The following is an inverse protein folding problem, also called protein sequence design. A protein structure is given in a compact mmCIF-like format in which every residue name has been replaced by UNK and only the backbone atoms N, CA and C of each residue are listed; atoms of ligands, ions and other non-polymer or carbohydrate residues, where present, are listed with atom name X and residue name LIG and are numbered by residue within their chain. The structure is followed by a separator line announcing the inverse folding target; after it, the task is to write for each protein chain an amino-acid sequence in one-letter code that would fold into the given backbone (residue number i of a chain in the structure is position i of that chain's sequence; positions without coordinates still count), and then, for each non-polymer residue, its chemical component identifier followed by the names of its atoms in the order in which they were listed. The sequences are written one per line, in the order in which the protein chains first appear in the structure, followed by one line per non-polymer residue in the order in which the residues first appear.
data_IF_153000327558
#
_entry.id   IF_153000327558
#
_cell.length_a   1.000
_cell.length_b   1.000
_cell.length_c   1.000
_cell.angle_alpha   90.00
_cell.angle_beta   90.00
_cell.angle_gamma   90.00
#
_symmetry.space_group_name_H-M   'P 1'
#
loop_
_entity.id
_entity.type
_entity.pdbx_description
1 polymer ?
#
# COMPACT_ATOMS: atom_id res chain seq x y z
N UNK A 1 16.10 31.26 -7.78
CA UNK A 1 15.84 29.91 -8.75
C UNK A 1 16.55 29.11 -8.63
N UNK A 2 16.40 27.84 -7.77
CA UNK A 2 17.13 26.94 -7.40
C UNK A 2 18.00 25.99 -8.26
N UNK A 3 19.43 25.86 -8.71
CA UNK A 3 20.17 25.25 -8.99
C UNK A 3 20.62 24.03 -8.20
N UNK A 4 20.25 23.07 -9.22
CA UNK A 4 21.04 21.55 -9.26
C UNK A 4 20.49 20.73 -7.61
N UNK A 5 19.14 20.41 -7.49
CA UNK A 5 18.25 20.04 -6.73
C UNK A 5 18.92 18.45 -7.27
N UNK A 6 19.58 17.43 -6.39
CA UNK A 6 19.71 15.94 -6.68
C UNK A 6 18.04 15.28 -7.49
N UNK A 7 18.32 14.39 -8.27
CA UNK A 7 16.73 14.26 -9.20
C UNK A 7 16.33 13.10 -7.39
N UNK A 8 16.72 12.63 -6.80
CA UNK A 8 15.70 11.65 -5.64
C UNK A 8 14.93 12.70 -5.15
N UNK A 9 15.35 14.38 -5.55
CA UNK A 9 14.97 15.56 -3.91
C UNK A 9 13.70 15.63 -5.58
N UNK A 10 13.86 16.09 -5.99
CA UNK A 10 13.10 16.78 -7.26
C UNK A 10 11.08 16.27 -7.49
N UNK A 11 11.65 15.43 -7.01
CA UNK A 11 9.59 14.53 -7.36
C UNK A 11 8.88 15.72 -5.95
N UNK A 12 9.79 16.03 -4.72
CA UNK A 12 9.26 16.37 -3.53
C UNK A 12 9.00 18.45 -3.95
N UNK A 13 9.31 18.62 -4.83
CA UNK A 13 9.66 20.05 -5.14
C UNK A 13 8.31 19.92 -5.70
N UNK A 14 7.95 19.17 -6.41
CA UNK A 14 6.19 19.08 -7.23
C UNK A 14 5.21 18.38 -6.19
N UNK A 15 5.86 18.41 -5.13
CA UNK A 15 4.81 16.90 -4.31
C UNK A 15 3.96 18.10 -3.19
N UNK A 16 2.61 18.92 -3.99
CA UNK A 16 2.05 19.71 -3.34
C UNK A 16 0.99 19.51 -2.43
N UNK A 17 1.19 17.87 -1.80
CA UNK A 17 0.18 17.60 -0.93
C UNK A 17 0.27 17.23 0.17
N UNK A 18 1.68 17.45 0.86
CA UNK A 18 1.65 17.09 2.40
C UNK A 18 1.83 17.57 3.36
N UNK A 19 1.09 17.72 4.29
CA UNK A 19 0.93 18.55 5.19
C UNK A 19 2.01 18.04 6.73
N UNK A 20 2.14 18.95 7.40
CA UNK A 20 3.09 18.82 8.66
C UNK A 20 2.16 17.61 9.59
N UNK A 21 2.41 16.38 9.99
CA UNK A 21 2.28 15.63 10.90
C UNK A 21 1.93 16.37 12.27
N UNK A 22 2.66 17.79 12.84
CA UNK A 22 2.56 18.43 13.90
C UNK A 22 1.39 19.21 14.12
N UNK A 23 1.54 20.22 13.11
CA UNK A 23 0.70 21.22 12.85
C UNK A 23 -0.09 21.17 11.41
N UNK A 24 -0.40 20.11 11.29
CA UNK A 24 -1.21 20.09 9.49
C UNK A 24 -0.82 21.45 8.60
N UNK A 25 0.07 22.31 9.02
CA UNK A 25 0.59 23.15 7.71
C UNK A 25 0.89 22.64 7.08
N UNK A 26 0.85 23.52 5.52
CA UNK A 26 1.58 23.41 4.06
C UNK A 26 3.25 22.55 4.53
N UNK A 27 3.78 22.00 3.74
CA UNK A 27 5.15 21.19 3.94
C UNK A 27 5.30 21.52 2.65
N UNK A 28 6.48 22.40 2.18
CA UNK A 28 7.45 22.69 1.11
C UNK A 28 9.09 21.99 1.36
N UNK A 29 9.39 21.76 0.13
CA UNK A 29 10.77 21.59 -0.16
C UNK A 29 11.57 23.11 0.45
N UNK A 30 12.78 22.47 0.96
CA UNK A 30 13.80 23.72 1.46
C UNK A 30 14.93 22.76 1.81
N UNK A 31 15.70 22.70 0.34
CA UNK A 31 16.73 22.15 0.66
C UNK A 31 16.95 20.87 0.14
N UNK A 32 16.91 19.62 1.22
CA UNK A 32 16.80 18.49 1.32
C UNK A 32 15.85 18.28 2.42
N UNK A 33 15.42 19.08 2.96
CA UNK A 33 14.16 19.00 4.12
C UNK A 33 12.70 19.45 3.38
N UNK A 34 11.30 18.76 4.47
CA UNK A 34 10.15 19.50 3.94
C UNK A 34 10.19 20.09 5.17
N UNK A 35 9.33 21.44 5.36
CA UNK A 35 9.09 22.45 6.31
C UNK A 35 8.04 22.89 6.01
N UNK A 36 7.96 23.27 7.32
CA UNK A 36 6.03 24.32 7.30
C UNK A 36 6.42 25.79 8.02
N UNK A 37 5.68 26.40 7.87
CA UNK A 37 5.87 28.09 8.39
C UNK A 37 6.24 28.02 9.95
N UNK A 38 5.89 26.83 10.72
CA UNK A 38 5.90 27.02 12.28
C UNK A 38 6.88 26.32 12.44
N UNK A 39 8.29 26.37 11.35
CA UNK A 39 9.53 25.47 11.22
C UNK A 39 9.99 24.18 12.00
N UNK A 40 8.68 23.10 12.19
CA UNK A 40 9.00 22.15 11.97
C UNK A 40 9.84 21.89 10.41
N UNK A 41 10.56 20.40 10.72
CA UNK A 41 11.71 20.19 9.48
C UNK A 41 11.77 18.77 9.64
N UNK A 42 11.73 17.94 8.27
CA UNK A 42 11.79 16.67 7.97
C UNK A 42 12.47 16.51 7.19
N UNK A 43 14.09 15.68 7.32
CA UNK A 43 15.10 15.73 6.40
C UNK A 43 14.59 14.16 5.05
N UNK A 44 14.82 15.00 4.26
CA UNK A 44 14.47 13.46 2.89
C UNK A 44 15.98 12.48 3.28
N UNK A 45 15.83 11.53 3.40
CA UNK A 45 16.51 9.95 3.31
C UNK A 45 17.06 9.81 2.20
N UNK A 46 18.68 9.51 2.37
CA UNK A 46 19.56 8.78 1.37
C UNK A 46 18.80 8.01 0.53
N UNK A 47 17.55 7.30 0.84
CA UNK A 47 17.33 6.47 -0.97
C UNK A 47 15.78 7.37 -0.88
N UNK A 48 16.05 9.07 -1.31
CA UNK A 48 14.74 9.27 -1.41
C UNK A 48 14.01 9.07 -0.19
N UNK A 49 12.69 9.23 -0.24
CA UNK A 49 11.29 9.50 0.88
C UNK A 49 12.08 10.02 1.94
N UNK A 50 10.77 10.51 2.81
CA UNK A 50 10.22 11.39 3.99
C UNK A 50 10.37 10.73 5.18
N UNK A 51 10.80 10.76 6.52
CA UNK A 51 9.68 10.34 7.65
C UNK A 51 8.69 11.24 8.14
N UNK A 52 8.02 10.71 8.35
CA UNK A 52 6.76 11.91 8.89
C UNK A 52 6.30 11.23 10.02
N UNK A 53 6.82 10.23 10.88
CA UNK A 53 6.24 9.56 11.86
C UNK A 53 7.67 9.29 12.36
N UNK A 54 8.35 9.78 12.93
CA UNK A 54 9.59 9.32 13.37
C UNK A 54 9.37 9.10 14.83
N UNK A 55 7.79 9.22 15.60
CA UNK A 55 7.85 8.40 17.16
C UNK A 55 7.69 7.00 16.98
N UNK A 56 7.32 6.44 15.61
CA UNK A 56 6.58 5.61 15.73
C UNK A 56 7.48 4.21 15.90
N UNK A 57 7.07 3.42 17.15
CA UNK A 57 8.69 1.91 16.97
C UNK A 57 7.84 1.51 15.75
N UNK A 58 9.02 0.23 15.59
CA UNK A 58 8.86 -0.57 14.29
C UNK A 58 8.41 -2.03 14.68
N UNK A 59 7.49 -2.58 14.02
CA UNK A 59 6.22 -3.95 14.43
C UNK A 59 7.51 -5.17 14.84
N UNK A 60 7.72 -5.86 15.44
CA UNK A 60 8.01 -7.35 15.43
C UNK A 60 7.99 -7.83 14.77
N UNK A 61 6.85 -8.30 14.10
CA UNK A 61 6.33 -8.94 13.33
C UNK A 61 6.60 -8.57 11.59
N UNK A 62 6.52 -7.31 11.35
CA UNK A 62 7.06 -6.96 10.12
C UNK A 62 8.32 -6.44 10.02
N UNK A 63 9.08 -7.71 10.35
CA UNK A 63 10.87 -6.61 10.03
C UNK A 63 10.72 -6.62 8.21
N UNK A 64 12.76 -6.33 8.34
CA UNK A 64 12.74 -6.29 6.95
C UNK A 64 13.00 -7.41 5.92
N UNK A 65 13.03 -8.49 6.55
CA UNK A 65 12.84 -10.17 5.98
C UNK A 65 11.39 -10.19 5.32
N UNK A 66 10.49 -10.04 6.01
CA UNK A 66 8.61 -10.35 5.89
C UNK A 66 8.71 -9.02 4.49
N UNK A 67 9.55 -8.09 4.63
CA UNK A 67 9.14 -7.54 3.39
C UNK A 67 9.93 -8.00 2.02
N UNK A 68 10.88 -8.50 2.10
CA UNK A 68 11.69 -8.86 1.35
C UNK A 68 11.35 -10.36 0.37
N UNK A 69 10.61 -11.65 1.22
CA UNK A 69 9.74 -11.85 1.08
C UNK A 69 8.41 -11.52 0.38
N UNK A 70 8.08 -10.58 0.76
CA UNK A 70 6.69 -10.67 0.16
C UNK A 70 7.40 -9.31 -1.31
N UNK A 71 8.23 -8.96 -1.72
CA UNK A 71 8.49 -8.06 -3.01
C UNK A 71 8.91 -9.11 -3.90
N UNK A 72 9.70 -10.65 -3.12
CA UNK A 72 10.20 -11.54 -3.67
C UNK A 72 8.55 -12.12 -4.46
N UNK A 73 6.84 -12.84 -3.94
CA UNK A 73 6.26 -12.97 -4.21
C UNK A 73 5.73 -12.25 -5.62
N UNK A 74 5.23 -10.83 -4.85
CA UNK A 74 4.60 -9.98 -6.02
C UNK A 74 5.41 -9.72 -7.16
N UNK A 75 6.80 -9.55 -7.15
CA UNK A 75 7.60 -9.62 -8.74
C UNK A 75 7.63 -10.90 -8.84
N UNK A 76 7.32 -12.14 -8.66
CA UNK A 76 7.34 -13.03 -9.37
C UNK A 76 5.97 -13.01 -10.06
N UNK A 77 4.80 -12.44 -9.74
CA UNK A 77 3.48 -12.05 -10.25
C UNK A 77 2.36 -12.65 -9.50
N UNK A 78 2.76 -13.21 -8.44
CA UNK A 78 1.10 -14.12 -7.98
C UNK A 78 -0.17 -12.98 -8.08
N UNK A 79 0.14 -11.73 -7.60
CA UNK A 79 -0.42 -11.05 -7.40
C UNK A 79 -1.16 -9.53 -8.78
N UNK A 80 0.04 -10.26 -10.25
CA UNK A 80 -0.82 -9.61 -10.89
C UNK A 80 -1.82 -9.33 -11.46
N UNK A 81 -2.99 -10.31 -11.43
CA UNK A 81 -4.38 -9.97 -11.58
C UNK A 81 -5.20 -8.74 -10.87
N UNK A 82 -4.54 -8.69 -9.54
CA UNK A 82 -4.58 -7.75 -8.63
C UNK A 82 -3.99 -6.33 -9.69
N UNK A 83 -3.44 -6.00 -9.69
CA UNK A 83 -2.30 -5.06 -10.19
C UNK A 83 -3.03 -4.47 -11.77
N UNK A 84 -3.41 -5.70 -12.68
CA UNK A 84 -4.06 -5.34 -14.00
C UNK A 84 -5.55 -4.17 -13.27
N UNK A 85 -6.30 -5.06 -12.26
CA UNK A 85 -7.39 -4.54 -12.48
C UNK A 85 -7.39 -3.04 -11.96
N UNK A 86 -6.42 -3.10 -10.75
CA UNK A 86 -6.52 -1.23 -10.57
C UNK A 86 -5.55 -0.79 -11.45
N UNK A 87 -4.67 -0.88 -12.15
CA UNK A 87 -4.61 -0.61 -13.42
C UNK A 87 -5.58 0.11 -14.59
N UNK A 88 -6.10 -0.78 -15.25
CA UNK A 88 -7.57 -0.71 -15.39
C UNK A 88 -8.64 0.47 -15.06
N UNK A 89 -8.48 0.52 -13.92
CA UNK A 89 -9.39 1.22 -13.28
C UNK A 89 -9.07 2.86 -12.85
N UNK A 90 -7.42 2.98 -12.75
CA UNK A 90 -6.90 4.16 -13.00
C UNK A 90 -6.61 4.44 -14.59
N UNK A 91 -6.93 4.01 -15.84
CA UNK A 91 -7.02 4.22 -17.11
C UNK A 91 -8.04 4.91 -17.22
N UNK A 92 -9.26 4.28 -16.80
CA UNK A 92 -10.89 5.00 -16.52
C UNK A 92 -11.35 6.09 -16.39
N UNK A 93 -9.85 6.64 -15.28
CA UNK A 93 -9.90 7.91 -14.58
C UNK A 93 -9.06 9.17 -15.01
N UNK A 94 -9.45 9.18 -15.89
CA UNK A 94 -8.97 10.22 -16.96
C UNK A 94 -8.74 11.68 -16.48
N UNK A 95 -9.58 12.15 -15.96
CA UNK A 95 -9.50 13.93 -14.78
C UNK A 95 -8.59 13.83 -13.64
N UNK A 96 -8.15 12.16 -13.20
CA UNK A 96 -7.74 12.23 -11.62
C UNK A 96 -6.01 12.37 -12.06
N UNK A 97 -5.41 12.72 -11.06
CA UNK A 97 -3.81 13.44 -11.26
C UNK A 97 -3.23 12.62 -9.85
N UNK A 98 -3.65 12.62 -9.02
CA UNK A 98 -3.30 12.42 -7.49
C UNK A 98 -3.88 10.87 -6.89
N UNK A 99 -2.71 10.41 -6.85
CA UNK A 99 -2.84 9.18 -6.11
C UNK A 99 -1.93 8.72 -4.66
N UNK A 100 -2.80 8.37 -3.53
CA UNK A 100 -2.51 8.21 -2.22
C UNK A 100 -2.33 6.32 -2.22
N UNK A 101 -1.34 5.97 -1.89
CA UNK A 101 -1.62 4.32 -1.83
C UNK A 101 -0.78 4.24 -0.49
N UNK A 102 -2.66 3.32 0.66
CA UNK A 102 -2.46 3.46 2.02
C UNK A 102 -1.60 2.37 2.39
N UNK A 103 -0.67 2.14 3.42
CA UNK A 103 0.33 1.13 3.03
C UNK A 103 1.02 0.27 2.10
N UNK A 104 1.80 0.98 1.76
CA UNK A 104 2.08 0.70 0.22
C UNK A 104 2.96 -0.76 0.25
N UNK A 105 3.73 -0.66 1.71
CA UNK A 105 4.64 -1.99 1.80
C UNK A 105 5.85 -1.65 1.16
N UNK A 106 6.00 -2.76 0.76
CA UNK A 106 7.63 -2.59 -0.18
C UNK A 106 7.77 -2.49 -1.46
N UNK A 107 6.46 -1.11 -1.97
CA UNK A 107 6.02 -0.02 -3.44
C UNK A 107 5.81 -0.62 -4.25
N UNK A 108 5.39 -2.10 -4.72
CA UNK A 108 4.99 -2.94 -5.35
C UNK A 108 3.89 -2.23 -6.39
N UNK A 109 2.78 -1.87 -5.65
CA UNK A 109 1.96 -1.61 -6.58
C UNK A 109 1.91 0.16 -7.03
N UNK A 110 2.31 0.89 -6.26
CA UNK A 110 2.86 2.10 -6.43
C UNK A 110 3.71 2.07 -7.34
N UNK A 111 4.89 1.69 -7.41
CA UNK A 111 5.38 1.65 -8.72
C UNK A 111 5.01 0.74 -10.23
N UNK A 112 4.45 -0.27 -9.77
CA UNK A 112 3.84 -0.61 -11.19
C UNK A 112 2.92 0.31 -12.02
N UNK A 113 2.28 0.61 -11.22
CA UNK A 113 1.35 1.37 -11.35
C UNK A 113 1.58 2.75 -11.74
N UNK A 114 2.66 3.69 -10.92
CA UNK A 114 2.87 5.06 -11.72
C UNK A 114 4.23 4.37 -12.82
N UNK A 115 4.85 3.45 -13.35
CA UNK A 115 5.42 2.88 -14.51
C UNK A 115 4.37 3.08 -15.36
N UNK A 116 2.78 2.51 -15.56
CA UNK A 116 1.81 2.14 -16.49
C UNK A 116 1.39 3.80 -16.57
N UNK A 117 0.86 4.45 -15.60
CA UNK A 117 0.38 5.87 -15.68
C UNK A 117 1.70 6.69 -15.33
N UNK A 118 2.07 7.41 -16.03
CA UNK A 118 3.27 8.81 -15.96
C UNK A 118 2.75 10.03 -15.79
N UNK A 119 1.92 10.24 -16.20
CA UNK A 119 0.85 11.24 -16.12
C UNK A 119 0.10 11.19 -14.51
N UNK A 120 -0.08 10.83 -13.91
CA UNK A 120 -0.08 10.32 -12.35
C UNK A 120 0.83 10.85 -11.59
N UNK A 121 0.38 11.63 -10.46
CA UNK A 121 1.06 11.86 -9.15
C UNK A 121 0.89 10.83 -8.38
N UNK A 122 2.43 9.72 -7.63
CA UNK A 122 1.61 9.05 -6.45
C UNK A 122 2.10 9.43 -5.12
N UNK A 123 1.76 9.37 -4.50
CA UNK A 123 1.62 9.52 -2.92
C UNK A 123 1.91 8.12 -2.41
N UNK A 124 3.07 7.78 -1.74
CA UNK A 124 2.61 6.59 -0.98
C UNK A 124 3.66 6.07 0.19
N UNK A 125 2.68 5.48 1.23
CA UNK A 125 3.52 5.28 2.43
C UNK A 125 3.28 4.16 3.31
N UNK A 126 3.69 3.57 4.17
CA UNK A 126 3.69 2.71 5.16
C UNK A 126 4.32 2.86 6.38
N UNK A 127 3.74 2.55 7.40
CA UNK A 127 4.48 2.98 8.97
C UNK A 127 5.53 2.39 9.43
N UNK A 128 5.82 1.47 8.57
CA UNK A 128 7.47 0.87 8.46
C UNK A 128 8.04 1.50 7.67
N UNK A 129 9.22 1.68 8.44
CA UNK A 129 10.57 2.59 8.06
C UNK A 129 11.62 1.83 6.78
N UNK A 130 11.51 0.30 7.48
CA UNK A 130 12.06 -0.14 6.21
C UNK A 130 11.46 -1.07 5.13
N UNK A 131 9.79 -1.20 5.31
CA UNK A 131 9.11 -1.12 3.82
C UNK A 131 9.19 -0.21 2.99
N UNK A 132 9.27 1.40 3.49
CA UNK A 132 9.48 2.63 2.54
C UNK A 132 10.90 2.48 1.88
N UNK A 133 11.66 1.99 2.91
CA UNK A 133 12.84 2.17 2.22
C UNK A 133 13.50 0.98 1.36
N UNK A 134 12.58 0.09 1.37
CA UNK A 134 12.93 -0.78 0.17
C UNK A 134 12.30 -0.30 -1.06
N UNK A 135 11.09 0.09 -0.93
CA UNK A 135 9.90 0.66 -2.03
C UNK A 135 11.08 1.51 -2.57
N UNK A 136 11.62 2.54 -1.85
CA UNK A 136 12.41 3.44 -2.69
C UNK A 136 13.97 3.39 -3.09
N UNK A 137 14.05 2.45 -3.42
CA UNK A 137 15.52 1.60 -3.44
C UNK A 137 15.08 0.92 -4.81
N UNK A 138 13.57 0.44 -4.78
CA UNK A 138 13.02 -0.51 -5.85
C UNK A 138 12.44 0.39 -7.12
N UNK A 139 12.89 1.77 -7.03
CA UNK A 139 12.51 2.68 -7.87
C UNK A 139 12.81 3.62 -8.06
N UNK A 140 13.97 3.19 -9.41
CA UNK A 140 15.36 4.35 -9.39
C UNK A 140 14.60 5.29 -10.39
N UNK A 141 13.89 5.59 -11.11
CA UNK A 141 13.45 6.71 -11.86
C UNK A 141 12.90 7.80 -10.77
N UNK A 142 12.52 8.03 -9.46
CA UNK A 142 12.50 8.64 -8.41
C UNK A 142 11.04 9.52 -8.72
N UNK A 143 10.07 8.76 -9.26
CA UNK A 143 8.62 9.19 -9.88
C UNK A 143 7.77 8.98 -8.56
N UNK A 144 7.38 8.20 -7.79
CA UNK A 144 6.72 7.78 -6.37
C UNK A 144 7.17 9.01 -5.21
N UNK A 145 6.12 9.62 -4.25
CA UNK A 145 6.32 10.29 -3.46
C UNK A 145 6.50 9.62 -2.21
N UNK A 146 7.26 8.68 -2.09
CA UNK A 146 7.65 7.78 -0.98
C UNK A 146 7.47 8.52 0.80
N UNK A 147 6.77 7.95 1.77
CA UNK A 147 7.34 8.40 3.05
C UNK A 147 6.62 7.52 3.89
N UNK A 148 7.18 7.74 5.21
CA UNK A 148 6.95 7.24 6.84
C UNK A 148 5.48 7.56 6.59
N UNK A 149 4.50 7.15 7.58
CA UNK A 149 3.42 8.36 7.84
C UNK A 149 2.62 7.21 9.09
N UNK A 150 2.21 7.70 9.57
CA UNK A 150 0.30 7.66 10.44
C UNK A 150 -0.72 7.25 10.01
N UNK A 151 -1.39 6.15 9.56
CA UNK A 151 -2.86 6.46 8.95
C UNK A 151 -3.75 6.68 10.15
N UNK A 152 -3.32 6.74 11.34
CA UNK A 152 -4.33 7.72 12.48
C UNK A 152 -4.54 8.66 12.34
N UNK A 153 -3.11 9.78 11.49
CA UNK A 153 -3.31 11.11 11.31
C UNK A 153 -2.10 11.23 9.77
N UNK A 154 -3.07 11.04 9.06
CA UNK A 154 -1.97 10.79 7.54
C UNK A 154 -1.55 12.29 7.21
N UNK A 155 -0.24 12.24 7.22
CA UNK A 155 0.82 14.15 6.70
C UNK A 155 0.36 14.27 5.23
N UNK A 156 -1.05 14.15 5.05
CA UNK A 156 -1.78 14.64 3.81
C UNK A 156 -2.08 15.59 3.72
N UNK A 157 -2.96 16.60 2.93
CA UNK A 157 -3.90 18.15 3.15
C UNK A 157 -4.68 17.50 2.49
N UNK A 158 -6.15 18.14 3.48
CA UNK A 158 -7.48 17.82 2.97
C UNK A 158 -7.99 17.88 1.76
N UNK A 159 -8.64 17.36 1.27
CA UNK A 159 -9.50 17.42 -0.29
C UNK A 159 -8.30 17.25 -1.20
N UNK A 160 -7.03 16.90 -0.81
CA UNK A 160 -6.12 16.76 -1.95
C UNK A 160 -5.77 15.47 -2.82
N UNK A 161 -6.70 14.70 -2.51
CA UNK A 161 -6.23 12.77 -3.48
C UNK A 161 -7.60 12.76 -4.10
N UNK A 162 -7.06 12.50 -5.58
CA UNK A 162 -8.36 11.88 -6.48
C UNK A 162 -8.77 10.13 -5.90
N UNK A 163 -7.83 9.84 -5.71
CA UNK A 163 -7.82 8.37 -5.64
C UNK A 163 -6.81 7.48 -4.41
N UNK A 164 -7.63 6.93 -3.54
CA UNK A 164 -6.41 6.49 -2.72
C UNK A 164 -6.62 4.76 -2.73
N UNK A 165 -5.65 4.10 -2.64
CA UNK A 165 -5.65 2.79 -3.17
C UNK A 165 -5.54 2.40 -1.65
N UNK A 166 -6.25 0.97 -1.18
CA UNK A 166 -6.17 0.48 -0.23
C UNK A 166 -6.55 -1.11 -0.17
N UNK A 167 -4.89 -1.64 -0.17
CA UNK A 167 -4.93 -2.95 -0.91
C UNK A 167 -4.18 -3.68 0.62
N UNK A 168 -5.09 -4.55 0.55
CA UNK A 168 -4.87 -5.39 1.83
C UNK A 168 -4.23 -4.66 3.00
N UNK A 169 -4.59 -2.84 3.66
CA UNK A 169 -4.28 -2.38 4.04
C UNK A 169 -5.56 -2.49 5.43
N UNK A 170 -4.95 -1.41 6.36
CA UNK A 170 -6.12 -0.91 7.44
C UNK A 170 -6.63 0.10 7.00
N UNK A 171 -8.43 0.44 7.40
CA UNK A 171 -8.76 1.38 6.60
C UNK A 171 -9.00 2.15 8.05
N UNK A 172 -8.69 3.76 7.90
CA UNK A 172 -9.23 4.60 8.39
C UNK A 172 -10.22 5.84 7.52
N UNK A 173 -11.49 5.45 7.56
CA UNK A 173 -12.35 6.31 6.97
C UNK A 173 -12.28 7.41 7.39
N UNK A 174 -12.53 7.68 8.14
CA UNK A 174 -12.31 8.91 8.68
C UNK A 174 -11.21 10.03 7.96
N UNK A 175 -10.19 9.97 7.86
CA UNK A 175 -9.07 10.12 7.09
C UNK A 175 -9.32 10.33 5.76
N UNK A 176 -9.30 9.12 5.42
CA UNK A 176 -9.62 8.72 3.83
C UNK A 176 -10.56 10.08 3.44
N UNK A 177 -11.80 9.95 3.99
CA UNK A 177 -13.15 11.56 3.45
C UNK A 177 -12.37 12.25 3.90
N UNK A 178 -11.15 13.09 4.63
CA UNK A 178 -10.58 14.24 5.01
C UNK A 178 -10.08 14.40 3.55
N UNK A 179 -8.87 13.20 3.37
CA UNK A 179 -8.01 14.06 2.35
C UNK A 179 -8.27 13.79 0.83
N UNK A 180 -9.69 12.51 1.01
CA UNK A 180 -10.43 12.78 -0.51
C UNK A 180 -10.84 13.68 -1.51
N UNK A 181 -10.42 14.68 -2.65
CA UNK A 181 -11.21 15.73 -3.06
C UNK A 181 -12.77 15.47 -3.14
N UNK A 182 -13.56 16.53 -3.37
CA UNK A 182 -14.94 16.02 -3.82
C UNK A 182 -15.48 14.91 -4.55
N UNK A 183 -15.01 14.49 -5.83
CA UNK A 183 -15.11 13.40 -6.88
C UNK A 183 -14.40 12.30 -6.51
N UNK A 184 -13.56 12.35 -5.07
CA UNK A 184 -12.38 11.36 -5.62
C UNK A 184 -13.12 10.04 -4.88
N UNK A 185 -12.36 8.88 -5.53
CA UNK A 185 -12.28 7.57 -4.86
C UNK A 185 -11.76 6.66 -4.09
N UNK A 186 -12.45 5.64 -3.44
CA UNK A 186 -11.69 4.66 -2.79
C UNK A 186 -11.70 3.44 -3.59
N UNK A 187 -10.21 2.67 -4.02
CA UNK A 187 -10.18 1.78 -4.43
C UNK A 187 -9.66 0.80 -3.36
N UNK A 188 -10.64 -0.23 -2.44
CA UNK A 188 -10.11 -1.07 -1.39
C UNK A 188 -10.55 -2.71 -2.35
N UNK A 189 -9.06 -3.06 -1.78
CA UNK A 189 -8.57 -4.59 -2.71
C UNK A 189 -8.51 -5.05 -0.98
N UNK A 190 -9.86 -6.69 -0.81
CA UNK A 190 -9.58 -7.57 0.19
C UNK A 190 -10.07 -8.69 -0.29
N UNK A 191 -9.50 -9.70 0.65
CA UNK A 191 -9.16 -10.73 -0.21
C UNK A 191 -10.43 -11.76 0.09
N UNK A 192 -10.29 -12.66 -0.51
CA UNK A 192 -11.87 -13.23 -1.05
C UNK A 192 -11.91 -14.50 -0.04
N UNK A 193 -12.78 -15.07 0.06
CA UNK A 193 -12.31 -16.68 0.87
C UNK A 193 -11.74 -17.64 0.37
N UNK A 194 -11.16 -17.50 -1.44
CA UNK A 194 -10.31 -18.27 -2.52
C UNK A 194 -9.11 -17.67 -2.38
N UNK A 195 -9.00 -16.41 -1.27
CA UNK A 195 -7.33 -16.11 -1.53
C UNK A 195 -6.79 -17.27 -0.20
N UNK A 196 -5.10 -17.70 -1.23
CA UNK A 196 -4.37 -18.76 -0.38
C UNK A 196 -4.96 -19.76 0.14
N UNK A 197 -6.45 -20.04 -0.27
CA UNK A 197 -7.15 -21.49 -0.04
C UNK A 197 -6.24 -22.57 0.03
N UNK A 198 -5.25 -23.04 -0.83
CA UNK A 198 -4.84 -24.06 -0.20
C UNK A 198 -3.49 -23.92 0.71
N UNK A 199 -3.03 -23.17 1.09
CA UNK A 199 -2.66 -22.37 2.69
C UNK A 199 -3.55 -22.91 3.51
N UNK A 200 -4.48 -22.18 3.65
CA UNK A 200 -5.71 -22.31 4.84
C UNK A 200 -6.28 -24.02 4.88
N UNK A 201 -6.58 -24.55 3.81
CA UNK A 201 -6.82 -25.69 3.91
C UNK A 201 -5.92 -26.90 4.43
N UNK A 202 -4.43 -26.44 4.34
CA UNK A 202 -3.29 -27.44 4.95
C UNK A 202 -3.74 -26.45 6.55
N UNK A 203 -3.89 -25.64 6.84
CA UNK A 203 -3.69 -25.08 8.49
C UNK A 203 -4.87 -25.37 9.20
N UNK A 204 -6.41 -25.80 8.69
CA UNK A 204 -7.69 -25.43 8.96
C UNK A 204 -8.30 -25.99 10.72
N UNK A 205 -7.02 -26.44 10.66
CA UNK A 205 -7.37 -27.63 12.02
C UNK A 205 -6.26 -26.68 13.15
N UNK A 206 -5.26 -25.54 12.90
CA UNK A 206 -4.86 -24.41 13.85
C UNK A 206 -6.22 -23.21 13.66
N UNK A 207 -6.74 -23.13 12.73
CA UNK A 207 -7.59 -21.77 12.71
C UNK A 207 -8.22 -21.69 13.82
N UNK A 208 -8.25 -20.20 14.28
CA UNK A 208 -9.02 -20.12 15.62
C UNK A 208 -10.31 -19.55 14.66
N UNK A 209 -10.55 -19.10 13.80
CA UNK A 209 -11.90 -18.48 12.66
C UNK A 209 -11.83 -19.14 11.09
N UNK A 210 -12.41 -20.19 11.49
CA UNK A 210 -12.98 -21.38 10.06
C UNK A 210 -13.66 -20.55 9.00
N UNK A 211 -14.48 -19.81 9.52
CA UNK A 211 -15.21 -18.96 8.71
C UNK A 211 -14.65 -17.51 8.41
N UNK A 212 -13.45 -17.17 7.81
CA UNK A 212 -13.24 -16.17 7.12
C UNK A 212 -14.12 -15.33 6.43
N UNK A 213 -15.08 -14.16 6.86
CA UNK A 213 -16.19 -13.34 5.75
C UNK A 213 -15.30 -11.49 5.69
N UNK A 214 -15.83 -11.42 4.27
CA UNK A 214 -15.69 -9.98 4.54
C UNK A 214 -16.75 -9.24 4.66
N UNK A 215 -17.72 -10.01 5.14
CA UNK A 215 -18.92 -8.96 5.22
C UNK A 215 -18.82 -7.69 6.31
N UNK A 216 -18.46 -7.84 7.39
CA UNK A 216 -17.85 -6.83 8.37
C UNK A 216 -17.30 -5.80 7.78
N UNK A 217 -16.10 -5.93 6.67
CA UNK A 217 -15.60 -5.30 5.82
C UNK A 217 -16.71 -4.33 4.69
N UNK A 218 -17.18 -5.46 4.56
CA UNK A 218 -18.08 -4.43 3.43
C UNK A 218 -19.15 -3.24 4.05
N UNK A 219 -19.55 -4.09 5.27
CA UNK A 219 -20.94 -3.43 5.83
C UNK A 219 -20.07 -1.67 6.60
N UNK A 220 -18.66 -2.18 6.75
CA UNK A 220 -18.13 -0.96 7.33
C UNK A 220 -17.93 0.38 5.85
N UNK A 221 -17.26 -0.59 4.98
CA UNK A 221 -17.18 0.15 3.74
C UNK A 221 -18.76 1.35 3.06
N UNK A 222 -19.51 -0.02 2.97
CA UNK A 222 -20.58 0.80 3.07
C UNK A 222 -21.26 2.49 4.11
N UNK A 223 -20.82 1.77 4.99
CA UNK A 223 -20.95 2.61 6.01
C UNK A 223 -20.61 4.27 5.80
N UNK A 224 -19.38 4.61 5.34
CA UNK A 224 -18.56 5.04 4.75
C UNK A 224 -18.71 5.75 2.89
N UNK A 225 -19.03 4.76 2.45
CA UNK A 225 -18.66 5.19 1.04
C UNK A 225 -19.98 4.74 0.34
N UNK A 226 -20.53 5.51 -0.89
CA UNK A 226 -21.28 4.86 -1.82
C UNK A 226 -20.52 3.85 -3.00
N UNK A 227 -20.94 2.36 -2.44
CA UNK A 227 -20.51 1.99 -4.34
C UNK A 227 -20.27 1.72 -5.60
N UNK A 228 -19.37 2.32 -6.21
CA UNK A 228 -19.88 2.46 -7.66
C UNK A 228 -19.59 1.08 -8.23
N UNK A 229 -18.74 0.31 -8.13
CA UNK A 229 -18.50 -0.88 -8.91
C UNK A 229 -17.86 -1.93 -7.56
N UNK A 230 -17.68 -2.93 -8.37
CA UNK A 230 -17.13 -4.35 -7.50
C UNK A 230 -16.92 -5.47 -8.36
N UNK A 231 -15.46 -5.78 -8.40
CA UNK A 231 -14.95 -6.92 -9.15
C UNK A 231 -14.05 -7.64 -8.77
N UNK A 232 -14.36 -9.47 -9.22
CA UNK A 232 -13.28 -10.34 -8.38
C UNK A 232 -12.08 -10.03 -9.57
N UNK A 233 -10.76 -9.88 -8.79
CA UNK A 233 -9.65 -10.88 -9.47
C UNK A 233 -8.81 -11.97 -8.78
N UNK A 234 -8.49 -12.69 -9.74
CA UNK A 234 -8.35 -14.32 -9.22
C UNK A 234 -7.03 -14.86 -9.91
N UNK A 235 -5.94 -15.10 -9.76
CA UNK A 235 -4.97 -16.02 -10.30
C UNK A 235 -4.51 -17.03 -9.46
N UNK A 236 -4.50 -18.22 -9.97
CA UNK A 236 -3.68 -19.39 -9.45
C UNK A 236 -2.59 -19.65 -10.70
N UNK A 237 -1.41 -19.66 -9.74
CA UNK A 237 -0.21 -19.58 -10.29
C UNK A 237 0.97 -20.90 -9.88
N UNK A 238 1.36 -21.84 -10.49
CA UNK A 238 2.43 -22.73 -10.07
C UNK A 238 3.33 -22.25 -9.37
N UNK A 239 3.93 -22.85 -8.05
CA UNK A 239 5.13 -22.13 -7.11
C UNK A 239 5.72 -22.94 -7.01
N UNK A 240 7.35 -22.35 -7.13
CA UNK A 240 8.54 -22.84 -6.53
C UNK A 240 8.58 -23.49 -5.00
N UNK A 241 9.24 -24.26 -4.68
CA UNK A 241 10.17 -24.18 -3.38
C UNK A 241 10.38 -22.96 -2.34
N UNK A 242 11.43 -22.82 -3.47
CA UNK A 242 12.01 -21.07 -2.89
C UNK A 242 10.47 -19.96 -2.67
N UNK A 243 9.50 -19.87 -3.46
CA UNK A 243 8.59 -19.03 -2.91
C UNK A 243 7.36 -19.44 -2.70
N UNK A 244 7.21 -20.82 -2.27
CA UNK A 244 6.24 -21.15 -1.14
C UNK A 244 7.07 -20.63 -0.11
N UNK A 245 8.64 -21.27 0.14
CA UNK A 245 9.11 -20.64 1.44
C UNK A 245 8.80 -19.18 1.66
N UNK A 246 9.04 -18.28 1.09
CA UNK A 246 8.61 -16.88 0.93
C UNK A 246 7.46 -16.66 1.30
N UNK A 247 6.50 -16.85 0.42
CA UNK A 247 5.38 -16.62 0.74
C UNK A 247 4.55 -17.17 2.38
N UNK A 248 5.34 -18.06 2.84
CA UNK A 248 4.68 -18.75 4.11
C UNK A 248 5.37 -17.87 4.96
N UNK A 249 6.77 -17.28 5.17
CA UNK A 249 7.18 -16.24 5.91
C UNK A 249 6.42 -15.43 5.70
N UNK A 250 5.94 -14.56 4.55
CA UNK A 250 5.51 -12.85 4.60
C UNK A 250 3.74 -13.25 5.12
N UNK A 251 3.04 -14.34 5.23
CA UNK A 251 1.52 -14.41 5.11
C UNK A 251 1.22 -14.52 6.96
N UNK A 252 0.83 -13.46 7.13
CA UNK A 252 0.35 -12.88 8.79
C UNK A 252 -0.45 -13.84 9.15
N UNK A 253 -1.62 -15.25 8.02
CA UNK A 253 -2.39 -16.07 8.84
C UNK A 253 -1.51 -17.25 9.40
N UNK A 254 0.23 -17.48 9.42
CA UNK A 254 1.18 -18.16 9.66
C UNK A 254 1.60 -17.76 10.93
N UNK A 255 1.40 -16.46 11.06
CA UNK A 255 2.38 -15.96 12.30
C UNK A 255 1.96 -16.50 13.76
N UNK A 256 0.97 -17.43 13.73
CA UNK A 256 0.19 -18.24 15.47
C UNK A 256 0.18 -19.63 15.01
N UNK A 257 0.99 -20.01 13.62
CA UNK A 257 0.62 -21.61 13.35
C UNK A 257 1.19 -22.47 13.66
N UNK A 258 1.59 -23.30 13.88
CA UNK A 258 2.67 -24.24 14.46
C UNK A 258 3.15 -24.89 12.83
N UNK A 259 4.08 -24.55 12.05
CA UNK A 259 4.33 -25.31 10.81
C UNK A 259 4.98 -26.53 10.44
N UNK A 260 5.80 -26.92 11.94
CA UNK A 260 6.10 -28.13 12.27
C UNK A 260 5.80 -29.21 12.30
N UNK A 261 4.46 -29.20 12.13
CA UNK A 261 3.49 -30.95 11.61
C UNK A 261 2.42 -30.28 10.47
N UNK A 262 3.45 -29.35 9.57
CA UNK A 262 2.60 -29.17 8.30
C UNK A 262 3.41 -29.79 6.76
N UNK A 263 2.85 -30.79 6.14
CA UNK A 263 3.43 -30.87 5.12
C UNK A 263 3.22 -30.34 3.75
N UNK A 264 4.32 -29.33 3.61
CA UNK A 264 3.74 -28.16 2.29
C UNK A 264 4.07 -28.94 1.25
N UNK A 265 5.12 -30.31 1.10
CA UNK A 265 5.83 -30.83 -0.13
C UNK A 265 4.33 -30.59 -1.53
N UNK A 266 3.38 -30.78 -0.99
CA UNK A 266 1.98 -31.36 -1.66
C UNK A 266 1.80 -29.68 -2.43
N UNK A 267 1.65 -28.78 -1.86
CA UNK A 267 1.65 -27.20 -2.33
C UNK A 267 2.26 -27.14 -3.71
N UNK A 268 1.75 -27.18 -4.92
CA UNK A 268 2.35 -26.76 -6.23
C UNK A 268 1.67 -25.40 -6.80
N UNK A 269 0.93 -25.42 -6.03
CA UNK A 269 0.23 -24.00 -7.02
C UNK A 269 -0.77 -23.25 -5.58
N UNK A 270 -0.72 -21.95 -5.82
CA UNK A 270 -1.27 -20.96 -5.21
C UNK A 270 -1.88 -20.18 -6.06
N UNK A 271 -3.33 -19.74 -4.75
CA UNK A 271 -4.57 -18.90 -5.70
C UNK A 271 -4.18 -17.44 -4.82
N UNK A 272 -4.14 -16.67 -5.37
CA UNK A 272 -4.36 -15.39 -5.03
C UNK A 272 -5.93 -14.55 -5.48
N UNK A 273 -6.67 -14.38 -4.80
CA UNK A 273 -7.86 -13.73 -4.79
C UNK A 273 -8.33 -13.03 -3.79
N UNK A 274 -9.08 -11.57 -4.74
CA UNK A 274 -9.81 -10.78 -4.34
C UNK A 274 -10.63 -9.71 -4.82
N UNK A 275 -11.70 -9.26 -4.26
CA UNK A 275 -12.74 -8.42 -4.22
C UNK A 275 -12.19 -6.96 -3.96
N UNK A 276 -12.52 -6.56 -5.32
CA UNK A 276 -11.88 -4.30 -5.58
C UNK A 276 -13.31 -3.80 -5.87
N UNK A 277 -13.75 -3.26 -4.51
CA UNK A 277 -14.25 -2.32 -4.01
C UNK A 277 -13.77 -0.80 -5.36
N UNK A 278 -14.81 -0.17 -5.95
CA UNK A 278 -14.72 1.00 -5.95
C UNK A 278 -15.67 1.61 -5.19
N UNK A 279 -15.73 3.22 -4.21
CA UNK A 279 -16.53 3.63 -3.92
C UNK A 279 -16.36 4.68 -3.64
N UNK A 280 -17.39 6.25 -3.55
CA UNK A 280 -17.21 7.39 -3.16
C UNK A 280 -17.99 7.83 -2.31
N UNK A 281 -17.75 8.46 -1.65
CA UNK A 281 -17.91 9.32 0.00
C UNK A 281 -19.33 10.19 -0.76
N UNK A 282 -20.27 9.90 0.13
CA UNK A 282 -21.80 10.63 0.61
C UNK A 282 -21.36 12.15 1.03
#
# INVERSE_FOLDING_TARGET
MNTNLKPKLQRFASATAFACPVCQENLTLVESSLKCNNRHSFDLAKFGYVNLAPQIKQSTNYDKENFQNRQQILEAGFYQAILEVVSDLLSNSKNTKTILDIGCGEGFYSRKLQESHPDKTFYAFDISKDSVQIAAKSEPNWAVNWFVGDLARLPIKDASMDILLDIFSPANYGEFRRVLSKDGILIKVIPTKNHLKEIRQKVQDQLTNKDYSNQDIKNHFQGHFTILSNQTASLTKTITADQLQALLSMTPLLFHIDQSKIDWSQLTEITIEAEILVGRVF
#
